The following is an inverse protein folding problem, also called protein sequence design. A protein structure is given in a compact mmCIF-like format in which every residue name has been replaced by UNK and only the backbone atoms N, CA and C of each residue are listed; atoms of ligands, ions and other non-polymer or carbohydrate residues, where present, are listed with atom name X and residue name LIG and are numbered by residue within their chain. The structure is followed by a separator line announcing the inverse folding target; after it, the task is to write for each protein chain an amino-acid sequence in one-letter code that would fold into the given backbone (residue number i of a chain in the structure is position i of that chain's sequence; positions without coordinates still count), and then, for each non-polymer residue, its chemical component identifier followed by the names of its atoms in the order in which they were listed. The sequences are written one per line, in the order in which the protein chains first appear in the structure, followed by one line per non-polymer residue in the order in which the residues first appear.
data_IF_066304609622
#
_entry.id   IF_066304609622
#
_cell.length_a   1.000
_cell.length_b   1.000
_cell.length_c   1.000
_cell.angle_alpha   90.00
_cell.angle_beta   90.00
_cell.angle_gamma   90.00
#
_symmetry.space_group_name_H-M   'P 1'
#
loop_
_entity.id
_entity.type
_entity.pdbx_description
1 polymer ?
#
# COMPACT_ATOMS: atom_id res chain seq x y z
N UNK A 1 -17.60 15.84 14.75
CA UNK A 1 -17.21 14.83 14.00
C UNK A 1 -18.99 14.19 14.19
N UNK A 2 -19.54 13.74 12.88
CA UNK A 2 -20.62 12.96 12.95
C UNK A 2 -19.87 11.64 12.77
N UNK A 3 -20.45 10.59 13.95
CA UNK A 3 -20.30 9.56 13.86
C UNK A 3 -21.42 8.72 13.51
N UNK A 4 -21.25 8.30 12.32
CA UNK A 4 -22.38 7.15 11.88
C UNK A 4 -22.16 5.94 11.82
N UNK A 5 -22.84 5.21 13.12
CA UNK A 5 -22.52 3.89 13.24
C UNK A 5 -21.12 3.64 13.75
N UNK A 6 -21.36 3.60 15.57
CA UNK A 6 -20.62 3.05 15.91
C UNK A 6 -21.14 1.64 16.78
N UNK A 7 -20.42 0.70 16.14
CA UNK A 7 -20.90 -0.86 16.45
C UNK A 7 -20.14 -1.27 17.05
N UNK A 8 -20.38 -1.39 18.48
CA UNK A 8 -19.34 -2.26 19.43
C UNK A 8 -19.62 -3.56 19.59
N UNK A 9 -18.68 -4.52 18.59
CA UNK A 9 -18.67 -6.18 18.58
C UNK A 9 -17.89 -5.94 19.99
N UNK A 10 -18.35 -6.91 20.81
CA UNK A 10 -18.28 -7.25 21.88
C UNK A 10 -16.30 -7.45 22.27
N UNK A 11 -16.18 -6.57 23.20
CA UNK A 11 -14.68 -6.52 22.87
C UNK A 11 -13.74 -4.82 23.66
N UNK A 12 -14.89 -3.96 23.71
CA UNK A 12 -14.22 -2.61 23.86
C UNK A 12 -13.66 -1.83 22.94
N UNK A 13 -13.09 -2.10 21.58
CA UNK A 13 -12.94 -1.71 20.75
C UNK A 13 -14.23 -0.43 19.64
N UNK A 14 -13.74 0.64 19.81
CA UNK A 14 -14.87 1.40 19.18
C UNK A 14 -14.40 1.28 17.27
N UNK A 15 -15.39 0.30 17.09
CA UNK A 15 -15.48 0.55 15.34
C UNK A 15 -16.63 0.99 14.88
N UNK A 16 -15.80 2.46 13.83
CA UNK A 16 -16.69 2.72 12.75
C UNK A 16 -16.84 2.32 11.61
N UNK A 17 -17.95 2.41 10.85
CA UNK A 17 -18.02 2.23 9.89
C UNK A 17 -16.93 2.78 8.45
N UNK A 18 -16.74 3.82 8.76
CA UNK A 18 -15.64 4.11 7.80
C UNK A 18 -14.60 3.43 7.95
N UNK A 19 -14.26 3.25 9.57
CA UNK A 19 -12.42 2.38 9.66
C UNK A 19 -12.56 1.40 8.70
N UNK A 20 -13.78 0.31 9.03
CA UNK A 20 -13.86 -1.06 8.51
C UNK A 20 -13.28 -1.13 6.75
N UNK A 21 -14.52 0.38 6.30
CA UNK A 21 -15.10 0.09 4.85
C UNK A 21 -13.59 0.37 4.22
N UNK A 22 -12.67 1.38 4.75
CA UNK A 22 -11.18 2.35 4.45
C UNK A 22 -10.61 1.13 4.17
N UNK A 23 -10.73 0.04 5.27
CA UNK A 23 -9.62 -1.28 5.20
C UNK A 23 -9.62 -1.83 4.28
N UNK A 24 -10.70 -2.20 4.10
CA UNK A 24 -11.46 -3.50 3.49
C UNK A 24 -11.09 -3.10 2.06
N UNK A 25 -11.16 -1.89 1.85
CA UNK A 25 -11.22 -1.26 -0.07
C UNK A 25 -9.70 -1.41 -0.05
N UNK A 26 -8.97 -0.47 0.65
CA UNK A 26 -7.79 -0.38 1.08
C UNK A 26 -6.69 -1.88 0.37
N UNK A 27 -7.08 -2.91 1.50
CA UNK A 27 -6.52 -4.35 1.32
C UNK A 27 -7.04 -5.13 0.01
N UNK A 28 -7.95 -4.55 -1.11
CA UNK A 28 -8.44 -4.87 -2.30
C UNK A 28 -7.70 -3.86 -3.22
N UNK A 29 -7.40 -2.80 -3.06
CA UNK A 29 -6.85 -1.75 -3.64
C UNK A 29 -5.26 -2.06 -3.67
N UNK A 30 -4.78 -2.65 -2.68
CA UNK A 30 -3.17 -2.71 -2.46
C UNK A 30 -2.94 -4.12 -3.32
N UNK A 31 -4.08 -5.26 -3.52
CA UNK A 31 -4.00 -6.55 -3.53
C UNK A 31 -3.85 -6.25 -5.14
N UNK A 32 -4.40 -5.36 -5.72
CA UNK A 32 -4.59 -5.09 -7.27
C UNK A 32 -3.33 -4.18 -7.79
N UNK A 33 -2.52 -3.65 -6.79
CA UNK A 33 -1.40 -3.21 -6.85
C UNK A 33 -0.29 -4.11 -6.74
N UNK A 34 -0.39 -5.09 -5.71
CA UNK A 34 0.66 -6.18 -5.73
C UNK A 34 0.35 -6.52 -7.14
N UNK A 35 -0.42 -7.29 -7.51
CA UNK A 35 -0.25 -8.00 -9.13
C UNK A 35 -0.09 -7.25 -9.89
N UNK A 36 0.12 -6.39 -9.85
CA UNK A 36 0.63 -5.02 -11.04
C UNK A 36 1.94 -5.13 -11.04
N UNK A 37 2.54 -4.82 -9.54
CA UNK A 37 4.05 -5.08 -9.60
C UNK A 37 4.26 -6.36 -9.38
N UNK A 38 4.07 -7.26 -9.23
CA UNK A 38 4.35 -8.20 -9.69
C UNK A 38 4.29 -8.66 -11.10
N UNK A 39 3.93 -8.46 -12.14
CA UNK A 39 3.75 -8.31 -13.13
C UNK A 39 4.68 -7.76 -13.79
N UNK A 40 4.88 -6.23 -13.40
CA UNK A 40 6.10 -5.37 -13.72
C UNK A 40 7.40 -6.04 -13.81
N UNK A 41 7.97 -6.28 -12.36
CA UNK A 41 8.74 -7.65 -11.77
C UNK A 41 8.86 -8.68 -12.51
N UNK A 42 7.91 -9.05 -13.42
CA UNK A 42 8.16 -10.68 -14.25
C UNK A 42 8.29 -9.91 -15.89
N UNK A 43 7.79 -9.14 -16.24
CA UNK A 43 7.70 -8.69 -17.73
C UNK A 43 7.51 -7.49 -18.17
N UNK A 44 7.51 -6.33 -16.80
CA UNK A 44 7.64 -5.03 -17.61
C UNK A 44 9.15 -4.43 -17.13
N UNK A 45 8.88 -3.39 -17.01
CA UNK A 45 10.26 -2.44 -16.77
C UNK A 45 11.22 -2.24 -15.23
N UNK A 46 10.45 -3.00 -14.24
CA UNK A 46 10.88 -3.05 -12.87
C UNK A 46 11.76 -4.75 -12.86
N UNK A 47 11.90 -5.51 -14.30
CA UNK A 47 12.43 -6.29 -14.53
C UNK A 47 13.84 -6.33 -14.80
N UNK A 48 14.48 -5.09 -15.00
CA UNK A 48 15.84 -4.59 -15.64
C UNK A 48 16.06 -3.91 -14.18
N UNK A 49 17.07 -4.24 -13.55
CA UNK A 49 17.20 -3.50 -12.64
C UNK A 49 18.06 -1.56 -12.66
N UNK A 50 18.45 -1.70 -13.87
CA UNK A 50 19.21 -0.44 -14.31
C UNK A 50 17.68 0.47 -15.07
N UNK A 51 16.64 -0.07 -15.91
CA UNK A 51 15.69 0.64 -16.19
C UNK A 51 14.78 0.77 -14.45
N UNK A 52 14.69 0.30 -13.92
CA UNK A 52 14.42 0.18 -12.63
C UNK A 52 14.74 0.93 -11.44
N UNK A 53 15.86 1.63 -12.06
CA UNK A 53 16.62 2.47 -10.84
C UNK A 53 16.10 4.26 -11.00
N UNK A 54 15.66 4.47 -12.11
CA UNK A 54 15.31 5.75 -12.36
C UNK A 54 14.06 5.99 -11.81
N UNK A 55 13.10 5.13 -12.12
CA UNK A 55 11.26 5.39 -11.23
C UNK A 55 11.66 5.64 -9.63
N UNK A 56 12.80 4.24 -9.34
CA UNK A 56 12.77 4.00 -7.72
C UNK A 56 13.41 5.68 -7.15
N UNK A 57 14.70 5.98 -7.51
CA UNK A 57 15.54 7.43 -7.28
C UNK A 57 14.32 8.22 -7.38
N UNK A 58 13.23 8.30 -8.72
CA UNK A 58 12.39 9.62 -8.47
C UNK A 58 11.49 9.48 -7.53
N UNK A 59 11.11 7.99 -7.20
CA UNK A 59 9.78 7.97 -6.11
C UNK A 59 10.81 8.17 -4.82
N UNK A 60 11.65 7.75 -4.78
CA UNK A 60 12.54 8.11 -3.34
C UNK A 60 12.59 9.86 -2.96
N UNK A 61 12.83 10.43 -4.36
CA UNK A 61 12.75 11.93 -4.35
C UNK A 61 11.70 12.63 -4.23
N UNK A 62 10.63 12.38 -4.84
CA UNK A 62 9.33 12.41 -4.45
C UNK A 62 8.77 12.35 -3.29
N UNK A 63 9.28 10.68 -2.11
CA UNK A 63 8.26 10.60 -0.84
C UNK A 63 9.88 11.42 0.17
N UNK A 64 11.00 11.63 0.20
CA UNK A 64 11.56 12.10 1.24
C UNK A 64 11.45 13.88 1.15
N UNK A 65 11.88 14.12 -0.09
CA UNK A 65 11.51 15.87 0.20
C UNK A 65 10.48 16.12 0.56
N UNK A 66 9.07 15.95 0.01
CA UNK A 66 7.72 16.22 1.18
C UNK A 66 7.97 16.22 2.37
N UNK A 67 8.44 14.97 3.25
CA UNK A 67 8.70 14.34 4.40
C UNK A 67 9.51 15.52 4.84
N UNK A 68 10.69 16.04 4.19
CA UNK A 68 11.65 17.00 5.43
C UNK A 68 11.28 18.40 4.72
N UNK A 69 10.48 18.68 3.77
CA UNK A 69 9.63 20.00 4.02
C UNK A 69 8.72 20.11 5.07
N UNK A 70 7.91 18.93 5.05
CA UNK A 70 6.68 19.31 5.99
C UNK A 70 7.05 19.50 7.66
N UNK A 71 8.21 17.95 7.63
CA UNK A 71 9.07 18.35 9.29
C UNK A 71 9.87 19.10 9.63
N UNK A 72 10.46 19.81 8.49
CA UNK A 72 11.26 21.43 9.04
C UNK A 72 10.06 22.55 9.13
N UNK A 73 8.60 22.50 8.83
CA UNK A 73 7.95 23.33 9.11
C UNK A 73 7.22 23.64 10.31
N UNK A 74 6.67 21.82 10.59
CA UNK A 74 6.14 21.38 11.69
C UNK A 74 7.27 20.90 12.88
N UNK A 75 8.34 21.05 13.01
CA UNK A 75 9.19 20.41 14.03
C UNK A 75 8.72 21.66 15.39
N UNK A 76 8.58 20.43 16.09
CA UNK A 76 8.55 20.79 17.53
C UNK A 76 6.54 21.42 17.60
N UNK A 77 5.55 21.12 16.93
CA UNK A 77 4.55 21.37 16.82
C UNK A 77 4.16 20.18 16.73
N UNK A 78 2.22 19.81 17.17
CA UNK A 78 1.60 18.78 17.60
C UNK A 78 1.64 18.10 16.32
N UNK A 79 1.60 18.92 14.80
CA UNK A 79 1.52 17.87 13.50
C UNK A 79 3.20 17.19 13.40
N UNK A 80 3.98 17.46 14.08
CA UNK A 80 5.32 16.81 13.90
C UNK A 80 5.32 15.26 12.94
N UNK A 81 4.42 14.18 14.42
CA UNK A 81 3.80 13.25 14.08
C UNK A 81 3.66 12.66 12.89
N UNK A 82 3.22 13.89 11.73
CA UNK A 82 2.39 13.77 10.77
C UNK A 82 3.21 13.55 9.24
N UNK A 83 4.23 13.79 9.52
CA UNK A 83 5.50 13.66 8.46
C UNK A 83 5.46 12.66 7.12
N UNK A 84 4.71 11.51 7.23
CA UNK A 84 4.61 10.79 6.46
C UNK A 84 3.28 10.90 5.48
N UNK A 85 2.61 11.76 5.91
CA UNK A 85 0.76 12.20 5.36
C UNK A 85 1.18 12.79 3.67
N UNK A 86 2.39 13.67 3.69
CA UNK A 86 2.68 14.19 2.08
C UNK A 86 3.77 13.17 1.18
N UNK A 87 3.62 12.27 1.76
CA UNK A 87 4.30 11.17 1.16
C UNK A 87 3.48 10.06 0.00
N UNK A 88 2.74 10.64 0.43
CA UNK A 88 0.97 9.55 -0.53
C UNK A 88 0.96 10.30 -2.04
N UNK A 89 0.77 9.52 -3.10
CA UNK A 89 0.85 9.94 -4.30
C UNK A 89 -0.73 9.39 -4.57
N UNK A 90 -1.69 9.83 -5.26
CA UNK A 90 -2.74 9.45 -5.45
C UNK A 90 -2.56 8.92 -6.66
N UNK A 91 -2.39 7.47 -7.48
CA UNK A 91 -1.73 7.14 -8.99
C UNK A 91 -3.36 6.60 -9.53
N UNK A 92 -4.53 6.85 -9.37
CA UNK A 92 -5.74 6.79 -10.41
C UNK A 92 -6.17 8.33 -10.23
N UNK A 93 -5.76 9.03 -9.80
CA UNK A 93 -5.95 10.48 -10.24
C UNK A 93 -4.70 10.84 -11.11
N UNK A 94 -3.31 10.53 -10.76
CA UNK A 94 -2.43 11.05 -11.84
C UNK A 94 -2.26 10.53 -12.92
N UNK A 95 -2.68 8.88 -13.21
CA UNK A 95 -3.33 8.75 -14.30
C UNK A 95 -3.99 8.79 -15.15
N UNK A 96 -5.29 9.47 -14.02
CA UNK A 96 -6.74 9.88 -14.69
C UNK A 96 -6.16 11.05 -15.68
N UNK A 97 -5.31 12.30 -14.84
CA UNK A 97 -5.13 13.40 -15.44
C UNK A 97 -4.38 12.97 -16.86
N UNK A 98 -3.02 12.08 -17.08
CA UNK A 98 -2.18 11.92 -17.83
C UNK A 98 -3.36 11.14 -19.01
N UNK A 99 -4.66 10.48 -18.93
CA UNK A 99 -5.04 9.76 -20.07
C UNK A 99 -5.91 11.30 -19.96
N UNK A 100 -6.06 11.97 -19.56
CA UNK A 100 -7.12 13.40 -20.49
C UNK A 100 -6.28 14.04 -21.37
N UNK A 101 -5.15 13.97 -21.00
CA UNK A 101 -4.14 14.71 -22.31
C UNK A 101 -3.83 14.07 -23.65
N UNK A 102 -4.48 12.65 -23.74
CA UNK A 102 -4.27 12.19 -24.72
C UNK A 102 -3.12 11.70 -25.16
N UNK A 103 -3.10 11.86 -26.71
CA UNK A 103 -2.05 11.84 -27.20
C UNK A 103 -0.50 13.08 -27.09
N UNK A 104 -0.62 13.59 -26.52
CA UNK A 104 0.36 14.81 -25.91
C UNK A 104 1.58 13.81 -25.13
N UNK A 105 0.76 12.82 -24.27
CA UNK A 105 1.95 12.39 -23.38
C UNK A 105 1.99 11.52 -24.47
N UNK A 106 3.29 10.56 -24.31
CA UNK A 106 3.83 9.06 -24.58
C UNK A 106 3.27 8.04 -23.74
N UNK A 107 3.23 7.06 -24.48
CA UNK A 107 3.11 5.52 -23.62
C UNK A 107 4.18 5.16 -22.82
N UNK A 108 5.66 5.79 -23.14
CA UNK A 108 6.27 5.37 -22.51
C UNK A 108 6.39 6.15 -21.17
N UNK A 109 6.14 7.48 -21.21
CA UNK A 109 5.41 8.25 -19.78
C UNK A 109 4.44 7.32 -19.23
N UNK A 110 3.31 7.19 -19.56
CA UNK A 110 2.48 6.36 -18.52
C UNK A 110 3.10 5.12 -18.06
N UNK A 111 4.17 4.66 -18.75
CA UNK A 111 4.33 3.57 -17.97
C UNK A 111 5.68 3.80 -16.94
N UNK A 112 6.16 4.70 -17.15
CA UNK A 112 7.28 5.17 -16.01
C UNK A 112 6.41 5.92 -14.62
N UNK A 113 5.48 6.63 -15.21
CA UNK A 113 4.53 7.06 -14.25
C UNK A 113 3.61 6.13 -13.44
N UNK A 114 3.30 5.08 -13.60
CA UNK A 114 2.67 4.28 -13.45
C UNK A 114 3.69 3.46 -12.60
N UNK A 115 4.56 2.99 -12.65
CA UNK A 115 6.21 2.47 -12.19
C UNK A 115 6.29 3.20 -11.00
N UNK A 116 6.60 4.97 -11.35
CA UNK A 116 6.87 5.82 -10.35
C UNK A 116 6.28 5.54 -9.11
N UNK A 117 4.45 5.82 -9.25
CA UNK A 117 3.52 5.87 -8.29
C UNK A 117 3.57 4.46 -7.55
N UNK A 118 3.80 3.13 -8.06
CA UNK A 118 3.88 2.05 -6.79
C UNK A 118 4.90 2.11 -6.67
N UNK A 119 5.93 2.45 -7.22
CA UNK A 119 7.27 2.22 -5.69
C UNK A 119 7.14 3.54 -4.91
N UNK A 120 6.37 4.57 -4.96
CA UNK A 120 5.79 5.42 -3.98
C UNK A 120 5.13 5.04 -2.73
N UNK A 121 3.76 4.38 -3.26
CA UNK A 121 2.45 3.83 -2.43
C UNK A 121 3.43 2.50 -1.87
N UNK A 122 4.34 1.98 -2.03
CA UNK A 122 4.76 0.73 -1.24
C UNK A 122 5.38 1.39 -0.35
N UNK A 123 6.58 2.09 -0.79
CA UNK A 123 7.11 3.03 0.08
C UNK A 123 6.49 3.95 1.51
N UNK A 124 5.54 4.46 1.43
CA UNK A 124 4.49 5.08 2.09
C UNK A 124 4.17 4.00 3.36
N UNK A 125 3.17 2.88 2.54
CA UNK A 125 2.74 2.21 3.16
C UNK A 125 4.26 1.78 4.33
N UNK A 126 4.98 1.62 3.77
CA UNK A 126 6.53 0.58 5.01
C UNK A 126 6.64 1.83 5.62
N UNK A 127 6.80 3.21 5.37
CA UNK A 127 6.80 3.78 6.28
C UNK A 127 5.32 4.37 7.26
N UNK A 128 4.74 4.19 6.71
CA UNK A 128 3.39 4.26 7.57
C UNK A 128 3.53 2.78 8.47
N UNK A 129 3.71 1.40 8.01
CA UNK A 129 3.47 0.29 9.03
C UNK A 129 4.96 0.18 10.08
N UNK A 130 6.02 1.10 9.77
CA UNK A 130 6.99 0.89 10.36
C UNK A 130 7.41 2.25 11.37
N UNK A 131 6.14 3.32 11.67
CA UNK A 131 6.62 4.15 12.11
C UNK A 131 5.48 4.72 12.41
N UNK A 132 4.53 4.29 12.51
CA UNK A 132 2.48 4.55 12.59
C UNK A 132 1.81 3.36 13.50
N UNK A 133 2.51 2.33 13.81
CA UNK A 133 2.25 1.41 14.27
C UNK A 133 2.43 0.79 15.62
N UNK A 134 1.51 1.75 16.70
CA UNK A 134 1.71 1.52 18.00
C UNK A 134 1.60 0.73 18.96
N UNK A 135 0.78 -0.15 18.58
CA UNK A 135 0.10 -1.75 18.87
C UNK A 135 0.11 -2.79 18.30
N UNK A 136 1.93 -3.77 18.25
CA UNK A 136 1.47 -5.07 17.24
C UNK A 136 1.49 -6.70 18.51
N UNK A 137 0.38 -7.11 18.23
CA UNK A 137 -0.08 -7.92 19.15
C UNK A 137 1.25 -9.35 18.60
N UNK A 138 2.16 -9.48 19.12
CA UNK A 138 2.80 -11.12 18.52
C UNK A 138 2.65 -12.11 18.10
N UNK A 139 0.91 -12.29 18.68
CA UNK A 139 0.36 -13.45 18.63
C UNK A 139 -0.68 -13.72 17.41
N UNK A 140 -0.97 -12.64 17.02
CA UNK A 140 -1.63 -12.48 15.68
C UNK A 140 -0.77 -11.91 14.73
N UNK A 141 0.48 -11.32 15.10
CA UNK A 141 1.49 -11.35 14.06
C UNK A 141 2.14 -13.36 13.49
N UNK A 142 2.00 -14.09 14.47
CA UNK A 142 2.41 -15.54 14.12
C UNK A 142 1.69 -15.99 13.15
N UNK A 143 0.31 -16.14 14.21
CA UNK A 143 -0.87 -16.51 12.90
C UNK A 143 -0.99 -15.87 11.63
N UNK A 144 -0.53 -14.12 11.32
CA UNK A 144 0.09 -13.84 10.01
C UNK A 144 0.92 -14.97 9.12
N UNK A 145 1.84 -14.83 9.87
CA UNK A 145 3.11 -15.46 9.38
C UNK A 145 2.87 -17.11 9.45
N UNK A 146 2.27 -17.72 9.92
CA UNK A 146 1.90 -19.31 9.41
C UNK A 146 0.55 -18.61 8.20
N UNK A 147 0.04 -17.81 8.20
CA UNK A 147 -0.81 -18.20 7.22
C UNK A 147 0.23 -17.90 5.89
N UNK A 148 0.76 -16.82 5.97
CA UNK A 148 1.72 -16.66 4.55
C UNK A 148 2.50 -17.89 4.17
N UNK A 149 3.01 -18.62 5.03
CA UNK A 149 3.54 -19.85 4.93
C UNK A 149 2.83 -20.97 4.34
N UNK A 150 1.76 -20.75 4.60
CA UNK A 150 0.64 -21.87 4.34
C UNK A 150 0.60 -21.50 2.48
N UNK A 151 0.43 -20.10 2.11
CA UNK A 151 0.21 -19.38 0.70
C UNK A 151 1.15 -19.64 0.28
N UNK A 152 2.78 -20.03 0.67
CA UNK A 152 3.92 -20.39 -0.19
C UNK A 152 4.21 -21.59 -0.23
N UNK A 153 3.68 -22.69 0.93
CA UNK A 153 3.58 -23.95 0.42
C UNK A 153 2.91 -24.34 -0.68
N UNK A 154 1.08 -23.81 -0.93
CA UNK A 154 0.76 -23.86 -2.14
C UNK A 154 0.83 -23.61 -3.08
N UNK A 155 1.47 -22.64 -3.11
CA UNK A 155 2.67 -22.14 -5.03
C UNK A 155 3.66 -23.57 -4.80
N UNK A 156 4.27 -23.61 -3.91
CA UNK A 156 5.03 -24.69 -4.04
C UNK A 156 4.53 -25.91 -4.78
N UNK A 157 3.47 -26.62 -3.84
CA UNK A 157 3.05 -27.54 -4.29
C UNK A 157 1.92 -27.27 -5.81
N UNK A 158 2.44 -25.95 -6.47
CA UNK A 158 1.82 -25.62 -7.64
C UNK A 158 0.09 -26.19 -7.84
N UNK A 159 -0.47 -25.38 -6.38
CA UNK A 159 -1.99 -25.35 -6.27
C UNK A 159 -2.67 -24.11 -7.18
N UNK A 160 -3.12 -24.23 -8.48
CA UNK A 160 -3.69 -23.05 -8.71
C UNK A 160 -5.16 -22.81 -8.33
N UNK A 161 -5.91 -23.18 -7.50
CA UNK A 161 -7.21 -23.10 -7.28
C UNK A 161 -7.37 -21.57 -6.65
N UNK A 162 -7.63 -20.49 -6.77
CA UNK A 162 -7.84 -19.32 -6.65
C UNK A 162 -8.59 -19.64 -5.40
N UNK A 163 -9.25 -20.02 -5.22
CA UNK A 163 -10.76 -20.04 -3.68
C UNK A 163 -9.96 -20.30 -2.71
N UNK A 164 -9.10 -21.09 -2.73
CA UNK A 164 -8.23 -21.63 -1.63
C UNK A 164 -7.35 -20.29 -0.94
N UNK A 165 -7.05 -19.36 -2.37
CA UNK A 165 -6.15 -18.21 -1.47
C UNK A 165 -6.92 -16.89 -0.93
N UNK A 166 -8.02 -16.78 -1.43
CA UNK A 166 -9.22 -16.47 -1.32
C UNK A 166 -9.45 -16.55 0.37
N UNK A 167 -9.96 -17.54 0.76
CA UNK A 167 -9.95 -18.47 1.68
C UNK A 167 -8.90 -17.94 2.99
N UNK A 168 -7.80 -18.09 2.57
CA UNK A 168 -6.54 -17.63 3.29
C UNK A 168 -5.96 -16.33 3.41
N UNK A 169 -7.01 -15.37 2.95
CA UNK A 169 -6.90 -14.09 2.75
C UNK A 169 -7.65 -13.67 3.37
N UNK A 170 -8.89 -13.77 3.98
CA UNK A 170 -10.12 -13.76 4.89
C UNK A 170 -9.01 -13.37 6.14
N UNK A 171 -8.88 -14.79 6.54
CA UNK A 171 -8.12 -14.49 8.01
C UNK A 171 -6.74 -14.01 8.19
N UNK A 172 -6.50 -13.78 6.83
CA UNK A 172 -4.62 -13.44 6.88
C UNK A 172 -5.01 -11.89 7.30
N UNK A 173 -6.43 -11.15 6.71
CA UNK A 173 -6.35 -9.89 6.93
C UNK A 173 -7.13 -9.33 7.88
N UNK A 174 -7.86 -10.30 9.03
CA UNK A 174 -7.96 -10.43 9.79
C UNK A 174 -7.04 -10.28 11.32
N UNK A 175 -6.18 -10.78 11.05
CA UNK A 175 -4.87 -10.82 11.54
C UNK A 175 -4.37 -9.89 11.89
N UNK A 176 -4.00 -8.99 10.52
CA UNK A 176 -3.59 -7.94 10.84
C UNK A 176 -5.25 -6.41 10.81
N UNK A 177 -5.22 -6.72 11.33
CA UNK A 177 -6.68 -5.61 11.21
C UNK A 177 -6.91 -5.38 13.17
#
# INVERSE_FOLDING_TARGET
HLEIGSYVLGGGHHFTIGAFVNDALMAVFFFVVGVEIKRELVAGQLRDPRAAALPAMAALGGMVVPALIFFAFNAGGEGANGWGIPMATDIAFAVGVVSLLGNRVSRTLKIFLLTLAIVDDIGAILVIALFYTDHVSFGWLLVAAALLVAVWVLQRLRVWYIPVYVAIAIPLWVAMF
#
